data_IF_359927394044
#
_entry.id   IF_359927394044
#
_cell.length_a   1.000
_cell.length_b   1.000
_cell.length_c   1.000
_cell.angle_alpha   90.00
_cell.angle_beta   90.00
_cell.angle_gamma   90.00
#
_symmetry.space_group_name_H-M   'P 1'
#
loop_
_entity.id
_entity.type
_entity.pdbx_description
1 polymer ?
#
# COMPACT_ATOMS: atom_id res chain seq x y z
N UNK A 1 16.84 -1.99 18.70
CA UNK A 1 17.54 -2.85 19.33
C UNK A 1 18.34 -3.83 18.30
N UNK A 2 17.15 -5.08 17.98
CA UNK A 2 17.73 -6.13 16.97
C UNK A 2 17.77 -5.31 15.65
N UNK A 3 18.26 -4.55 15.16
CA UNK A 3 18.36 -4.05 13.87
C UNK A 3 16.89 -4.02 12.77
N UNK A 4 15.49 -3.53 13.67
CA UNK A 4 14.58 -3.30 12.83
C UNK A 4 14.56 -1.71 12.60
N UNK A 5 14.06 -1.85 11.09
CA UNK A 5 14.28 0.07 10.72
C UNK A 5 12.82 0.93 11.02
N UNK A 6 11.69 0.16 11.18
CA UNK A 6 10.72 0.56 11.03
C UNK A 6 9.53 -0.30 12.46
N UNK A 7 8.40 0.48 12.39
CA UNK A 7 7.08 -0.40 12.95
C UNK A 7 6.37 -0.11 12.34
N UNK A 8 5.23 -0.83 11.76
CA UNK A 8 3.76 -0.87 11.50
C UNK A 8 2.89 -1.50 12.58
N UNK A 9 1.83 -0.70 13.40
CA UNK A 9 0.94 -0.61 14.10
C UNK A 9 0.04 -1.97 13.43
N UNK A 10 -0.26 -2.54 14.79
CA UNK A 10 -1.72 -2.99 14.65
C UNK A 10 -2.99 -1.62 14.14
N UNK A 11 -4.44 -2.06 13.63
CA UNK A 11 -5.51 -1.51 13.52
C UNK A 11 -5.40 -0.61 15.09
N UNK A 12 -6.77 0.37 14.76
CA UNK A 12 -7.02 1.01 15.88
C UNK A 12 -8.59 1.98 15.28
N UNK A 13 -9.18 2.39 16.04
CA UNK A 13 -10.43 2.83 15.80
C UNK A 13 -10.50 4.59 16.10
N UNK A 14 -8.94 5.17 17.20
CA UNK A 14 -9.19 6.60 17.81
C UNK A 14 -8.43 6.65 17.14
N UNK A 15 -7.56 8.47 16.27
CA UNK A 15 -6.29 8.75 15.79
C UNK A 15 -5.39 8.73 17.70
N UNK A 16 -6.19 9.69 18.74
CA UNK A 16 -5.76 9.70 19.75
C UNK A 16 -5.10 8.00 20.49
N UNK A 17 -5.21 6.88 20.41
CA UNK A 17 -4.83 5.81 20.66
C UNK A 17 -3.79 5.37 20.27
N UNK A 18 -3.25 6.07 18.93
CA UNK A 18 -2.27 5.60 18.41
C UNK A 18 -0.89 6.71 18.60
N UNK A 19 -1.47 8.46 19.01
CA UNK A 19 -1.07 9.09 19.38
C UNK A 19 0.23 8.95 20.79
N UNK A 20 -1.08 8.56 21.67
CA UNK A 20 -0.45 8.08 22.85
C UNK A 20 0.43 6.74 22.79
N UNK A 21 0.45 5.99 21.90
CA UNK A 21 1.00 5.00 21.54
C UNK A 21 2.52 5.43 21.04
N UNK A 22 2.61 6.53 20.26
CA UNK A 22 4.04 6.92 20.00
C UNK A 22 4.58 7.55 21.20
N UNK A 23 3.97 8.38 22.02
CA UNK A 23 4.89 9.17 22.83
C UNK A 23 4.81 8.22 24.17
N UNK A 24 4.62 7.15 24.69
CA UNK A 24 4.88 6.09 25.12
C UNK A 24 6.41 5.11 24.82
N UNK A 25 6.34 5.27 23.34
CA UNK A 25 7.20 4.56 22.47
C UNK A 25 8.50 5.69 22.68
N UNK A 26 8.62 6.38 22.29
CA UNK A 26 9.39 7.64 22.51
C UNK A 26 10.11 7.86 23.93
N UNK A 27 9.01 8.02 24.93
CA UNK A 27 9.71 7.62 26.31
C UNK A 27 10.73 5.96 26.82
N UNK A 28 10.69 5.60 26.26
CA UNK A 28 11.22 4.11 25.94
C UNK A 28 12.33 4.30 25.15
N UNK A 29 12.59 5.43 24.42
CA UNK A 29 13.91 5.35 23.46
C UNK A 29 13.73 4.85 22.25
N UNK A 30 12.39 4.51 21.78
CA UNK A 30 12.42 3.76 20.31
C UNK A 30 12.27 5.10 19.54
N UNK A 31 12.94 5.24 18.51
CA UNK A 31 13.66 6.21 17.64
C UNK A 31 12.83 6.35 16.13
N UNK A 32 12.74 4.68 15.80
CA UNK A 32 12.26 4.37 14.64
C UNK A 32 11.13 5.32 14.10
N UNK A 33 10.84 5.29 12.57
CA UNK A 33 8.98 5.60 12.57
C UNK A 33 8.53 4.56 12.78
N UNK A 34 7.77 5.27 13.04
CA UNK A 34 6.33 3.94 13.05
C UNK A 34 5.08 4.48 12.78
N UNK A 35 4.64 3.61 11.97
CA UNK A 35 3.12 3.79 10.84
C UNK A 35 2.33 3.69 11.17
N UNK A 36 1.38 4.06 11.19
CA UNK A 36 0.07 3.45 11.48
C UNK A 36 -0.76 2.26 10.47
N UNK A 37 -1.40 1.56 11.01
CA UNK A 37 -2.06 0.71 10.53
C UNK A 37 -3.43 0.91 10.51
N UNK A 38 -4.40 1.48 9.19
CA UNK A 38 -5.91 1.59 8.91
C UNK A 38 -6.15 0.95 8.42
N UNK A 39 -7.64 0.84 8.83
CA UNK A 39 -8.84 -0.10 8.16
C UNK A 39 -9.78 0.72 7.85
N UNK A 40 -10.22 1.00 6.64
CA UNK A 40 -11.66 1.07 6.73
C UNK A 40 -12.45 0.32 6.34
N UNK A 41 -13.63 0.67 7.38
CA UNK A 41 -14.72 -0.11 7.66
C UNK A 41 -15.56 0.16 6.21
N UNK A 42 -15.80 -1.40 5.72
CA UNK A 42 -16.51 -1.87 4.59
C UNK A 42 -17.68 -2.23 4.58
N UNK A 43 -18.16 -3.17 5.47
CA UNK A 43 -18.92 -3.76 5.64
C UNK A 43 -19.08 -4.64 6.83
N UNK A 44 -20.73 -4.60 7.49
CA UNK A 44 -20.67 -4.94 8.91
C UNK A 44 -20.17 -6.26 10.06
N UNK A 45 -20.43 -7.05 8.59
CA UNK A 45 -19.82 -8.46 9.02
C UNK A 45 -18.51 -8.79 8.96
N UNK A 46 -17.54 -7.93 7.44
CA UNK A 46 -16.05 -8.08 7.86
C UNK A 46 -15.61 -7.27 8.99
N UNK A 47 -16.31 -5.86 9.52
CA UNK A 47 -15.88 -5.11 11.15
C UNK A 47 -15.79 -6.54 12.00
N UNK A 48 -17.04 -6.92 12.02
CA UNK A 48 -17.06 -8.20 13.15
C UNK A 48 -15.62 -9.31 13.24
N UNK A 49 -15.68 -9.34 12.36
CA UNK A 49 -14.34 -11.08 11.65
C UNK A 49 -13.28 -10.14 12.22
N UNK A 50 -12.68 -9.36 11.60
CA UNK A 50 -11.30 -8.09 11.73
C UNK A 50 -11.42 -8.02 13.46
N UNK A 51 -12.09 -7.65 13.62
CA UNK A 51 -12.30 -7.32 15.66
C UNK A 51 -12.14 -8.75 16.55
N UNK A 52 -12.37 -10.20 15.79
CA UNK A 52 -12.43 -11.64 16.30
C UNK A 52 -10.93 -11.69 16.17
N UNK A 53 -10.21 -11.44 14.82
CA UNK A 53 -9.04 -11.80 14.69
C UNK A 53 -7.85 -11.04 15.77
N UNK A 54 -8.57 -9.67 15.35
CA UNK A 54 -7.59 -8.37 16.32
C UNK A 54 -7.53 -8.66 17.74
N UNK A 55 -8.57 -8.88 18.41
CA UNK A 55 -8.63 -9.22 19.77
C UNK A 55 -9.31 -7.74 20.44
N UNK A 56 -9.64 -6.78 19.58
CA UNK A 56 -9.74 -5.15 19.64
C UNK A 56 -11.40 -5.15 19.98
N UNK A 57 -11.93 -4.46 20.71
CA UNK A 57 -13.16 -3.74 20.66
C UNK A 57 -13.59 -2.81 20.08
N UNK A 58 -14.54 -2.92 19.16
CA UNK A 58 -15.35 -2.07 18.38
C UNK A 58 -15.88 -1.02 19.51
N UNK A 59 -15.44 0.46 19.63
CA UNK A 59 -16.26 1.67 20.12
C UNK A 59 -17.67 1.68 20.08
N UNK A 60 -18.22 1.85 21.36
CA UNK A 60 -19.75 1.68 20.72
C UNK A 60 -20.43 2.91 19.74
N UNK A 61 -19.87 3.84 19.88
CA UNK A 61 -19.95 4.98 18.68
C UNK A 61 -20.38 4.09 17.32
N UNK A 62 -18.87 3.62 16.93
CA UNK A 62 -19.01 3.30 15.80
C UNK A 62 -20.20 1.94 15.31
N UNK A 63 -20.22 1.28 16.43
CA UNK A 63 -21.35 0.52 16.31
C UNK A 63 -22.96 1.10 16.40
N UNK A 64 -23.06 1.30 17.51
CA UNK A 64 -24.43 2.67 17.34
C UNK A 64 -24.57 3.47 16.07
N UNK A 65 -23.58 4.02 15.36
CA UNK A 65 -23.67 4.41 13.45
C UNK A 65 -23.94 4.03 12.82
N UNK A 66 -23.37 2.44 12.94
CA UNK A 66 -23.27 1.61 11.69
C UNK A 66 -24.40 0.75 11.64
N UNK A 67 -25.13 -0.11 13.01
CA UNK A 67 -26.28 -0.34 13.72
C UNK A 67 -27.62 0.11 12.52
N UNK A 68 -28.41 0.99 11.96
CA UNK A 68 -29.39 1.42 11.81
C UNK A 68 -29.14 0.99 9.69
N UNK A 69 -28.04 0.51 9.93
CA UNK A 69 -27.56 0.71 8.32
C UNK A 69 -26.55 -0.61 8.12
N UNK A 70 -27.10 -1.77 9.00
CA UNK A 70 -26.58 -2.86 9.36
C UNK A 70 -26.38 -4.18 7.72
N UNK A 71 -27.59 -4.10 6.95
CA UNK A 71 -27.54 -4.92 6.11
C UNK A 71 -27.60 -3.65 4.59
N UNK A 72 -27.01 -2.63 4.68
CA UNK A 72 -26.79 -1.93 3.54
C UNK A 72 -25.17 -1.65 3.55
N UNK A 73 -24.37 -2.45 3.08
CA UNK A 73 -23.04 -2.17 3.06
C UNK A 73 -22.31 -0.78 2.47
N UNK A 74 -23.39 -0.54 1.31
CA UNK A 74 -22.65 1.32 0.96
C UNK A 74 -22.91 1.95 1.45
N UNK A 75 -24.05 2.22 2.37
CA UNK A 75 -24.16 3.55 3.26
C UNK A 75 -22.60 2.93 4.51
N UNK A 76 -22.64 1.80 5.57
CA UNK A 76 -21.56 1.57 5.83
C UNK A 76 -20.06 1.42 5.41
N UNK A 77 -19.55 1.74 4.19
CA UNK A 77 -18.40 1.65 2.98
C UNK A 77 -18.50 2.86 3.36
N UNK A 78 -19.58 3.99 2.67
CA UNK A 78 -19.60 5.75 3.29
C UNK A 78 -19.33 6.37 4.27
N UNK A 79 -19.53 5.81 5.47
CA UNK A 79 -19.70 5.94 6.57
C UNK A 79 -17.96 5.71 7.18
N UNK A 80 -17.67 4.08 6.78
CA UNK A 80 -15.84 3.75 6.72
C UNK A 80 -15.04 4.65 6.46
N UNK A 81 -15.30 5.27 4.79
CA UNK A 81 -14.40 6.42 4.18
C UNK A 81 -14.59 7.59 5.21
N UNK A 82 -15.69 7.85 5.52
CA UNK A 82 -15.39 9.25 6.56
C UNK A 82 -14.90 9.24 7.71
N UNK A 83 -15.04 8.11 8.38
CA UNK A 83 -14.41 8.27 9.63
C UNK A 83 -12.86 7.68 9.22
N UNK A 84 -12.29 7.16 8.39
CA UNK A 84 -10.93 7.04 8.26
C UNK A 84 -10.44 8.50 7.50
N UNK A 85 -11.25 9.11 6.61
CA UNK A 85 -10.22 10.51 6.07
C UNK A 85 -10.22 11.39 7.26
N UNK A 86 -11.40 11.71 8.08
CA UNK A 86 -10.97 12.20 9.27
C UNK A 86 -9.61 11.68 10.67
N UNK A 87 -9.50 10.46 10.47
CA UNK A 87 -8.98 9.99 11.35
C UNK A 87 -7.42 10.45 10.87
N UNK A 88 -7.33 9.93 9.32
CA UNK A 88 -6.35 10.16 8.68
C UNK A 88 -5.51 11.43 8.63
N UNK A 89 -6.42 12.60 8.39
CA UNK A 89 -6.43 13.75 8.43
C UNK A 89 -5.80 14.30 10.08
N UNK A 90 -6.19 13.74 11.19
CA UNK A 90 -5.68 13.92 12.38
C UNK A 90 -4.49 13.47 12.71
N UNK A 91 -3.98 12.19 11.84
CA UNK A 91 -2.68 11.52 12.02
C UNK A 91 -2.07 12.38 10.67
N UNK A 92 -1.95 12.86 10.16
CA UNK A 92 -1.02 13.60 9.04
C UNK A 92 -0.74 14.86 9.63
N UNK A 93 -1.97 15.29 10.05
CA UNK A 93 -1.42 17.15 10.91
C UNK A 93 -0.81 16.67 12.33
N UNK A 94 -0.66 15.34 12.86
CA UNK A 94 0.54 15.00 13.99
C UNK A 94 1.29 14.73 13.57
N UNK A 95 1.46 14.65 12.31
CA UNK A 95 3.24 14.69 11.61
C UNK A 95 3.88 12.97 11.45
N UNK A 96 2.85 12.32 11.29
CA UNK A 96 3.41 11.02 10.83
C UNK A 96 3.61 10.58 9.87
N UNK A 97 5.08 10.02 9.74
CA UNK A 97 6.13 9.33 8.42
C UNK A 97 4.86 8.74 7.32
N UNK A 98 3.85 8.15 7.45
CA UNK A 98 2.93 7.61 6.59
C UNK A 98 1.84 6.83 7.26
N UNK A 99 0.91 6.32 5.92
CA UNK A 99 -0.11 5.64 6.27
C UNK A 99 0.16 4.44 5.96
N UNK A 100 -0.43 3.33 6.79
CA UNK A 100 -0.61 1.75 6.28
C UNK A 100 -2.03 1.38 5.73
N UNK A 101 -2.48 1.12 4.77
CA UNK A 101 -4.04 0.44 4.47
C UNK A 101 -3.79 -0.91 4.42
N UNK A 102 -5.03 -1.16 5.39
CA UNK A 102 -5.56 -2.96 5.18
C UNK A 102 -6.21 -3.05 4.23
N UNK A 103 -6.10 -3.16 2.93
CA UNK A 103 -6.60 -3.15 1.52
C UNK A 103 -8.41 -4.29 1.47
N UNK A 104 -8.03 -5.64 1.98
CA UNK A 104 -8.29 -6.40 2.20
C UNK A 104 -8.98 -7.35 1.21
N UNK A 105 -8.09 -6.84 -0.28
CA UNK A 105 -8.19 -7.19 -1.67
C UNK A 105 -9.37 -5.76 -1.86
N UNK A 106 -9.77 -5.23 -1.80
CA UNK A 106 -10.68 -4.15 -2.22
C UNK A 106 -10.10 -2.94 -2.41
N UNK A 107 -9.92 -2.59 -3.68
CA UNK A 107 -9.31 -0.79 -3.99
C UNK A 107 -10.62 0.20 -3.71
N UNK A 108 -12.26 0.16 -3.38
CA UNK A 108 -12.66 1.21 -3.18
C UNK A 108 -12.81 2.10 -2.26
N UNK A 109 -12.76 1.42 -1.33
CA UNK A 109 -12.72 2.46 0.28
C UNK A 109 -11.09 3.18 0.15
N UNK A 110 -10.25 2.23 0.18
CA UNK A 110 -9.01 2.98 0.23
C UNK A 110 -8.53 4.17 -0.80
N UNK A 111 -8.95 3.69 -1.91
CA UNK A 111 -9.13 4.66 -3.47
C UNK A 111 -9.60 6.07 -3.31
N UNK A 112 -10.47 5.64 -2.52
CA UNK A 112 -11.15 7.36 -2.13
C UNK A 112 -10.80 8.01 -0.65
N UNK A 113 -10.35 7.60 0.33
CA UNK A 113 -9.90 7.60 1.11
C UNK A 113 -8.79 8.46 0.86
N UNK A 114 -7.86 8.19 -0.13
CA UNK A 114 -6.32 8.75 -0.86
C UNK A 114 -6.81 9.50 -1.64
N UNK A 115 -7.68 9.72 -2.45
CA UNK A 115 -8.23 10.80 -3.05
C UNK A 115 -8.59 12.03 -2.16
N UNK A 116 -9.71 11.91 -1.42
CA UNK A 116 -9.69 13.01 -0.47
C UNK A 116 -9.00 13.47 0.50
N UNK A 117 -7.62 12.38 0.62
CA UNK A 117 -6.64 13.13 1.33
C UNK A 117 -5.83 13.62 0.55
N UNK A 118 -6.26 14.13 -0.49
CA UNK A 118 -4.79 14.41 -1.97
C UNK A 118 -3.32 13.79 -1.99
N UNK A 119 -4.02 11.99 -1.49
CA UNK A 119 -2.39 11.62 -1.82
C UNK A 119 -2.42 10.65 -2.92
N UNK A 120 -3.22 10.95 -3.86
CA UNK A 120 -3.78 9.98 -5.09
C UNK A 120 -3.25 10.83 -6.28
N UNK A 121 -2.22 10.47 -7.08
CA UNK A 121 -2.05 10.82 -8.01
C UNK A 121 -2.71 10.25 -9.39
N UNK A 122 -3.42 11.12 -10.31
CA UNK A 122 -3.85 10.43 -11.06
C UNK A 122 -3.04 10.60 -12.66
N UNK A 123 -2.06 11.91 -12.75
CA UNK A 123 -1.17 11.53 -13.49
C UNK A 123 0.22 11.44 -13.10
N UNK A 124 0.41 9.68 -13.58
CA UNK A 124 1.44 9.26 -13.19
C UNK A 124 2.72 9.22 -14.58
N UNK A 125 3.45 10.16 -14.56
CA UNK A 125 4.52 10.60 -15.13
C UNK A 125 5.86 8.99 -15.68
N UNK A 126 5.43 8.26 -16.55
CA UNK A 126 6.21 7.51 -17.08
C UNK A 126 7.75 8.12 -17.58
N UNK A 127 8.60 7.66 -16.88
CA UNK A 127 9.98 7.75 -17.32
C UNK A 127 10.26 7.37 -18.58
N UNK A 128 10.12 5.98 -18.82
CA UNK A 128 9.70 5.23 -20.21
C UNK A 128 8.64 4.93 -20.83
N UNK A 129 8.88 4.63 -21.88
CA UNK A 129 7.81 4.44 -22.50
C UNK A 129 7.20 2.81 -22.42
N UNK A 130 7.67 2.43 -21.20
CA UNK A 130 7.79 0.82 -20.62
C UNK A 130 7.34 0.92 -19.29
N UNK A 131 7.34 -0.12 -18.55
CA UNK A 131 7.22 -0.48 -17.36
C UNK A 131 8.87 -0.47 -16.49
N UNK A 132 9.32 0.05 -15.94
CA UNK A 132 10.58 0.10 -15.70
C UNK A 132 10.46 -1.40 -14.48
N UNK A 133 11.37 -2.21 -14.37
CA UNK A 133 11.68 -3.46 -13.60
C UNK A 133 11.81 -2.71 -11.72
N UNK A 134 10.85 -3.05 -10.73
CA UNK A 134 11.26 -2.88 -9.32
C UNK A 134 12.81 -3.82 -8.98
N UNK A 135 13.13 -5.07 -10.23
CA UNK A 135 14.48 -5.93 -9.87
C UNK A 135 15.34 -4.56 -9.43
N UNK A 136 16.60 -5.15 -8.64
CA UNK A 136 17.78 -4.10 -8.34
C UNK A 136 18.76 -4.63 -9.63
N UNK A 137 19.16 -5.86 -10.22
CA UNK A 137 19.92 -6.02 -11.15
C UNK A 137 19.52 -5.35 -12.50
N UNK A 138 18.30 -4.70 -12.70
CA UNK A 138 17.62 -4.26 -14.11
C UNK A 138 17.16 -2.60 -13.74
N UNK A 139 17.92 -1.97 -12.88
CA UNK A 139 17.38 -0.62 -12.95
C UNK A 139 18.31 0.25 -13.67
N UNK A 140 19.23 -0.30 -14.45
CA UNK A 140 19.80 0.65 -14.88
C UNK A 140 19.37 0.25 -16.62
N UNK A 141 18.47 -0.25 -16.54
CA UNK A 141 17.75 -0.97 -17.72
C UNK A 141 16.98 -0.11 -19.03
N UNK A 142 17.43 0.69 -20.24
CA UNK A 142 17.06 1.75 -20.49
C UNK A 142 16.60 1.55 -22.00
N UNK A 143 16.96 0.40 -22.44
CA UNK A 143 16.69 0.47 -23.59
C UNK A 143 16.07 -1.36 -24.17
N UNK A 144 15.36 -1.59 -24.72
CA UNK A 144 14.55 -2.56 -25.20
C UNK A 144 14.10 -3.10 -26.56
N UNK A 145 14.06 -4.20 -27.07
CA UNK A 145 13.35 -4.33 -28.10
C UNK A 145 12.26 -4.18 -28.98
N UNK A 146 11.55 -3.41 -29.46
CA UNK A 146 10.43 -2.81 -29.54
C UNK A 146 9.29 -4.08 -29.79
N UNK A 147 9.47 -5.53 -30.00
CA UNK A 147 8.82 -6.31 -30.21
C UNK A 147 8.05 -7.18 -29.12
N UNK A 148 8.25 -6.99 -28.02
CA UNK A 148 7.95 -7.51 -26.84
C UNK A 148 7.12 -6.33 -26.37
N UNK A 149 6.74 -5.02 -26.95
CA UNK A 149 6.23 -3.35 -26.36
C UNK A 149 4.65 -4.22 -25.74
N UNK A 150 3.73 -5.34 -26.15
CA UNK A 150 2.90 -5.30 -26.09
C UNK A 150 2.47 -6.38 -24.82
N UNK A 151 4.24 -7.52 -24.82
CA UNK A 151 3.90 -8.48 -24.25
C UNK A 151 5.42 -8.35 -22.97
N UNK A 152 5.30 -7.29 -21.85
CA UNK A 152 6.20 -6.86 -21.14
C UNK A 152 6.44 -8.09 -20.43
N UNK A 153 5.63 -8.91 -20.00
CA UNK A 153 6.32 -10.14 -19.19
C UNK A 153 6.78 -11.53 -19.65
N UNK A 154 6.51 -11.19 -20.88
CA UNK A 154 7.49 -12.08 -21.68
C UNK A 154 8.92 -11.97 -21.97
N UNK A 155 9.06 -10.59 -21.90
CA UNK A 155 10.01 -10.17 -22.51
C UNK A 155 11.28 -10.44 -20.65
N UNK A 156 10.68 -9.94 -19.31
CA UNK A 156 11.00 -9.79 -18.40
C UNK A 156 11.40 -11.45 -18.38
N UNK A 157 10.42 -12.01 -18.49
CA UNK A 157 10.63 -13.60 -18.37
C UNK A 157 11.90 -14.20 -18.94
N UNK A 158 11.65 -13.85 -20.17
CA UNK A 158 12.63 -14.63 -21.53
C UNK A 158 14.30 -13.93 -21.32
N UNK A 159 14.44 -12.47 -20.29
CA UNK A 159 15.98 -12.37 -19.50
C UNK A 159 15.81 -12.36 -18.75
N UNK A 160 15.47 -12.82 -17.56
CA UNK A 160 15.45 -12.99 -16.40
C UNK A 160 17.13 -13.61 -15.79
N UNK A 161 17.63 -14.37 -16.61
CA UNK A 161 19.28 -14.78 -16.67
C UNK A 161 20.19 -13.85 -17.24
N UNK A 162 19.81 -13.31 -17.44
CA UNK A 162 20.95 -11.80 -17.96
C UNK A 162 21.46 -11.83 -16.22
N UNK A 163 23.01 -11.47 -16.62
CA UNK A 163 23.37 -10.75 -15.45
C UNK A 163 23.82 -9.28 -15.68
N UNK A 164 23.77 -9.01 -16.97
CA UNK A 164 23.72 -7.25 -17.35
C UNK A 164 22.84 -7.03 -18.21
N UNK A 165 22.21 -5.96 -18.15
CA UNK A 165 21.01 -5.46 -18.81
C UNK A 165 21.60 -4.13 -19.35
N UNK A 166 20.75 -3.70 -20.89
CA UNK A 166 21.61 -2.68 -21.69
C UNK A 166 21.11 -1.30 -21.38
N UNK A 167 21.98 -0.48 -21.58
CA UNK A 167 21.81 0.82 -20.66
C UNK A 167 22.58 1.98 -22.00
N UNK A 168 21.65 2.76 -22.20
CA UNK A 168 21.91 3.53 -23.65
C UNK A 168 21.80 2.99 -25.05
N UNK A 169 22.84 2.29 -25.84
CA UNK A 169 22.16 1.72 -26.91
C UNK A 169 22.68 -0.13 -26.67
N UNK A 170 21.55 -0.91 -27.43
CA UNK A 170 21.43 -1.73 -27.35
C UNK A 170 22.55 -2.84 -27.84
N UNK A 171 23.19 -2.41 -29.06
CA UNK A 171 24.58 -3.23 -29.56
C UNK A 171 25.47 -3.08 -28.81
N UNK A 172 25.60 -2.47 -27.59
CA UNK A 172 27.40 -2.19 -26.95
C UNK A 172 26.95 -3.71 -25.18
N UNK A 173 26.12 -3.89 -25.29
CA UNK A 173 25.74 -4.46 -24.62
C UNK A 173 25.90 -6.36 -24.55
N UNK A 174 27.03 -7.11 -24.17
CA UNK A 174 27.06 -8.63 -23.97
C UNK A 174 25.81 -9.14 -23.42
N UNK A 175 24.55 -8.48 -24.11
CA UNK A 175 23.41 -9.45 -23.64
C UNK A 175 23.52 -11.25 -24.07
N UNK A 176 23.10 -11.82 -23.13
CA UNK A 176 22.69 -13.14 -23.16
C UNK A 176 21.93 -13.44 -24.30
N UNK A 177 21.71 -14.68 -24.94
CA UNK A 177 20.69 -15.25 -25.45
C UNK A 177 19.48 -14.72 -25.28
N UNK A 178 18.70 -14.38 -25.54
CA UNK A 178 16.70 -14.96 -24.65
C UNK A 178 16.68 -16.20 -24.96
N UNK A 179 15.93 -16.52 -23.78
CA UNK A 179 15.48 -17.57 -22.89
C UNK A 179 14.06 -18.20 -24.00
N UNK A 180 13.83 -19.14 -24.06
CA UNK A 180 12.50 -20.16 -24.68
C UNK A 180 11.33 -19.95 -23.55
N UNK A 181 10.12 -19.60 -24.16
CA UNK A 181 9.12 -19.26 -23.33
C UNK A 181 8.34 -20.84 -23.19
N UNK A 182 8.45 -21.62 -22.15
CA UNK A 182 7.76 -22.86 -22.24
C UNK A 182 6.60 -22.87 -21.76
N UNK A 183 6.16 -22.36 -20.90
CA UNK A 183 5.07 -22.21 -19.97
C UNK A 183 4.20 -20.99 -21.00
N UNK A 184 2.77 -20.71 -21.21
CA UNK A 184 1.72 -19.95 -21.67
C UNK A 184 1.12 -19.30 -20.61
#
# INVERSE_FOLDING_TARGET
DAGADFIITQLFFKAETFLKYIKDCRKIGINVPIIPGILPIQAYQSLRHIVKLSKLEVPPEILNAIQPFKDNDEAIRKYGIDQSVEMCKTLLNAGVYGLHFYTLNREVAVKEVLKRLGLWSENVHRPLPWKQSANHTRCDEEVRPIFWRCRPNSYVYRTSEWDEFPNGRWGDSRAATFNDLKYY
#
